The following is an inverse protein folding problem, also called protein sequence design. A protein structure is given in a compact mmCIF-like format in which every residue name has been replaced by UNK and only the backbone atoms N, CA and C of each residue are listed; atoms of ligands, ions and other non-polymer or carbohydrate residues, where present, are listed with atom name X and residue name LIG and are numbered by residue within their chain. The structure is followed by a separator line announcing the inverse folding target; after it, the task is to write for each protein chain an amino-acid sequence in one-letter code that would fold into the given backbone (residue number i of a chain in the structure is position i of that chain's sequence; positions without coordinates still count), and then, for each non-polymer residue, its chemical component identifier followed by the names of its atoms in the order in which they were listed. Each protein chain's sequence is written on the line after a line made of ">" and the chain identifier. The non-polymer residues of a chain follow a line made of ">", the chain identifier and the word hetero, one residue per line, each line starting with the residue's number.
data_IF_585731184877
#
_entry.id   IF_585731184877
#
_cell.length_a   1.000
_cell.length_b   1.000
_cell.length_c   1.000
_cell.angle_alpha   90.00
_cell.angle_beta   90.00
_cell.angle_gamma   90.00
#
_symmetry.space_group_name_H-M   'P 1'
#
loop_
_entity.id
_entity.type
_entity.pdbx_description
1 polymer ?
#
# COMPACT_ATOMS: atom_id res chain seq x y z
N UNK A 1 27.81 -0.11 -20.29
CA UNK A 1 29.42 0.64 -20.29
C UNK A 1 29.72 1.60 -21.69
N UNK A 2 29.71 2.28 -21.84
CA UNK A 2 29.59 2.94 -23.03
C UNK A 2 31.71 2.56 -23.35
N UNK A 3 32.36 2.44 -22.73
CA UNK A 3 33.46 2.05 -23.12
C UNK A 3 33.91 0.74 -23.60
N UNK A 4 33.44 -0.57 -23.35
CA UNK A 4 33.14 -1.70 -24.48
C UNK A 4 32.06 -1.47 -25.63
N UNK A 5 32.54 -0.86 -26.86
CA UNK A 5 31.13 -1.01 -27.65
C UNK A 5 30.50 -2.30 -28.41
N UNK A 6 31.35 -3.70 -28.38
CA UNK A 6 31.93 -4.86 -28.78
C UNK A 6 31.29 -5.72 -27.58
N UNK A 7 30.79 -5.48 -26.31
CA UNK A 7 29.77 -6.33 -25.65
C UNK A 7 28.25 -6.20 -25.93
N UNK A 8 27.61 -7.37 -25.95
CA UNK A 8 26.18 -7.56 -26.57
C UNK A 8 25.40 -6.83 -25.36
N UNK A 9 24.35 -5.77 -26.07
CA UNK A 9 24.03 -5.41 -24.51
C UNK A 9 22.41 -6.30 -24.74
N UNK A 10 22.21 -6.82 -23.24
CA UNK A 10 20.69 -7.44 -23.03
C UNK A 10 20.03 -6.50 -22.74
N UNK A 11 18.89 -6.65 -23.57
CA UNK A 11 17.70 -5.84 -23.20
C UNK A 11 16.61 -6.58 -22.87
N UNK A 12 16.09 -6.34 -21.89
CA UNK A 12 14.64 -7.41 -21.23
C UNK A 12 13.79 -5.78 -21.26
N UNK A 13 12.66 -6.33 -21.66
CA UNK A 13 11.57 -5.27 -21.83
C UNK A 13 10.66 -6.33 -21.22
N UNK A 14 9.82 -5.32 -20.28
CA UNK A 14 8.10 -5.82 -19.40
C UNK A 14 6.96 -4.88 -19.75
N UNK A 15 6.65 -5.07 -20.10
CA UNK A 15 5.06 -4.32 -20.27
C UNK A 15 4.00 -4.42 -18.98
N UNK A 16 4.38 -3.46 -18.11
CA UNK A 16 3.90 -3.05 -16.93
C UNK A 16 2.76 -1.63 -16.75
N UNK A 17 1.61 -1.74 -16.55
CA UNK A 17 1.38 -0.33 -15.93
C UNK A 17 1.78 0.09 -14.84
N UNK A 18 2.34 1.36 -14.58
CA UNK A 18 3.38 1.56 -13.30
C UNK A 18 2.89 2.91 -13.08
N UNK A 19 2.28 2.80 -11.66
CA UNK A 19 1.72 3.89 -10.80
C UNK A 19 2.85 4.77 -10.02
N UNK A 20 3.91 3.61 -9.15
CA UNK A 20 4.63 4.07 -8.71
C UNK A 20 5.89 3.21 -8.68
N UNK A 21 7.09 3.66 -8.25
CA UNK A 21 8.37 2.60 -8.24
C UNK A 21 8.51 3.20 -7.01
N UNK A 22 9.48 1.83 -6.33
CA UNK A 22 10.62 1.78 -5.21
C UNK A 22 11.51 0.92 -5.36
N UNK A 23 12.93 2.24 -4.99
CA UNK A 23 14.11 1.27 -5.15
C UNK A 23 15.04 1.14 -4.15
N UNK A 24 14.84 -0.02 -3.12
CA UNK A 24 16.07 -0.62 -2.34
C UNK A 24 17.56 -0.55 -2.84
N UNK A 25 18.11 -1.16 -1.63
CA UNK A 25 20.01 -1.41 -2.29
C UNK A 25 19.77 -2.18 -3.23
N UNK A 26 19.34 -3.78 -3.32
CA UNK A 26 18.69 -4.80 -4.15
C UNK A 26 17.79 -5.14 -4.77
N UNK A 27 17.12 -4.17 -4.60
CA UNK A 27 15.76 -4.84 -5.30
C UNK A 27 15.15 -3.43 -5.88
N UNK A 28 14.02 -3.86 -7.06
CA UNK A 28 13.22 -2.73 -7.44
C UNK A 28 11.64 -3.11 -7.29
N UNK A 29 11.01 -2.56 -7.07
CA UNK A 29 9.56 -2.74 -6.70
C UNK A 29 8.99 -1.53 -7.71
N UNK A 30 7.90 -2.33 -8.45
CA UNK A 30 7.09 -1.77 -9.59
C UNK A 30 5.77 -1.64 -8.76
N UNK A 31 4.89 -1.04 -8.84
CA UNK A 31 3.40 -0.89 -7.89
C UNK A 31 2.51 -0.27 -9.27
N UNK A 32 1.80 -0.75 -9.36
CA UNK A 32 0.39 -0.40 -10.32
C UNK A 32 -0.99 -1.01 -9.88
N UNK A 33 -1.68 0.44 -9.81
CA UNK A 33 -3.18 0.91 -8.81
C UNK A 33 -4.15 -0.15 -9.68
N UNK A 34 -4.81 -0.74 -9.23
CA UNK A 34 -5.75 -1.09 -10.09
C UNK A 34 -7.13 -1.59 -9.30
N UNK A 35 -8.15 -2.02 -9.79
CA UNK A 35 -9.94 -1.99 -9.05
C UNK A 35 -10.05 -3.66 -9.79
N UNK A 36 -10.76 -4.52 -8.69
CA UNK A 36 -11.13 -5.73 -8.79
C UNK A 36 -12.64 -5.81 -8.63
N UNK A 37 -13.34 -5.82 -9.80
CA UNK A 37 -14.52 -6.04 -9.74
C UNK A 37 -14.89 -7.13 -9.14
N UNK A 38 -16.06 -7.70 -8.48
CA UNK A 38 -17.16 -8.71 -8.03
C UNK A 38 -18.19 -8.46 -7.35
N UNK A 39 -18.43 -9.41 -6.83
CA UNK A 39 -19.72 -9.74 -6.09
C UNK A 39 -19.27 -10.03 -4.77
N UNK A 40 -18.78 -8.64 -4.49
CA UNK A 40 -17.95 -8.69 -3.00
C UNK A 40 -19.57 -7.63 -2.23
N UNK A 41 -20.14 -8.40 -1.20
CA UNK A 41 -20.82 -8.29 -0.49
C UNK A 41 -20.44 -6.96 0.77
N UNK A 42 -20.63 -5.64 0.17
CA UNK A 42 -20.38 -4.77 1.84
C UNK A 42 -20.46 -5.24 2.79
N UNK A 43 -19.33 -5.45 4.04
CA UNK A 43 -20.11 -5.83 5.71
C UNK A 43 -21.39 -5.05 5.51
N UNK A 44 -22.00 -5.49 6.12
CA UNK A 44 -23.11 -5.24 6.72
C UNK A 44 -23.47 -3.89 7.16
N UNK A 45 -22.37 -3.75 7.99
CA UNK A 45 -22.56 -2.77 9.27
C UNK A 45 -22.02 -1.54 8.20
N UNK A 46 -21.65 -1.29 7.08
CA UNK A 46 -21.67 -0.42 6.10
C UNK A 46 -23.08 0.37 5.71
N UNK A 47 -23.48 -0.91 5.78
CA UNK A 47 -25.16 -0.64 5.07
C UNK A 47 -25.83 0.45 6.02
N UNK A 48 -25.75 0.06 7.41
CA UNK A 48 -26.26 1.18 8.67
C UNK A 48 -25.81 2.31 8.58
N UNK A 49 -24.99 2.88 7.88
CA UNK A 49 -24.73 4.17 8.02
C UNK A 49 -25.10 5.11 7.06
N UNK A 50 -25.87 4.85 6.17
CA UNK A 50 -27.18 5.24 5.16
C UNK A 50 -28.62 5.59 5.58
N UNK A 51 -28.41 5.53 6.76
CA UNK A 51 -29.89 5.74 7.73
C UNK A 51 -30.89 6.80 6.93
N UNK A 52 -30.90 7.43 5.96
CA UNK A 52 -32.12 8.86 5.53
C UNK A 52 -32.00 8.92 3.99
N UNK A 53 -31.33 8.05 3.23
CA UNK A 53 -31.37 8.03 1.90
C UNK A 53 -32.02 6.93 0.72
N UNK A 54 -32.69 6.27 1.66
CA UNK A 54 -32.94 4.85 1.20
C UNK A 54 -34.40 5.03 1.27
N UNK A 55 -35.25 5.60 0.13
CA UNK A 55 -36.15 5.19 -0.71
C UNK A 55 -36.72 4.13 -0.66
N UNK A 56 -37.96 2.79 -0.78
CA UNK A 56 -37.97 1.62 -1.38
C UNK A 56 -37.44 1.46 -2.21
N UNK A 57 -35.97 1.21 -2.81
CA UNK A 57 -35.32 0.85 -3.52
C UNK A 57 -35.16 -0.93 -3.12
N UNK A 58 -35.77 -1.61 -3.57
CA UNK A 58 -35.48 -3.46 -3.70
C UNK A 58 -33.82 -3.09 -4.35
N UNK A 59 -32.66 -3.40 -3.90
CA UNK A 59 -31.62 -3.95 -4.33
C UNK A 59 -31.85 -5.28 -4.22
N UNK A 60 -31.70 -5.70 -5.79
CA UNK A 60 -31.80 -7.01 -5.80
C UNK A 60 -30.00 -7.20 -5.14
N UNK A 61 -29.97 -8.51 -4.48
CA UNK A 61 -28.18 -8.85 -4.40
C UNK A 61 -27.54 -9.18 -5.22
N UNK A 62 -27.58 -9.15 -6.42
CA UNK A 62 -26.98 -9.78 -7.61
C UNK A 62 -26.64 -8.08 -8.79
N UNK A 63 -27.07 -7.10 -8.36
CA UNK A 63 -26.71 -5.78 -8.84
C UNK A 63 -25.55 -5.17 -7.97
N UNK A 64 -25.20 -5.63 -6.76
CA UNK A 64 -24.11 -4.81 -5.74
C UNK A 64 -22.64 -5.35 -6.46
N UNK A 65 -22.54 -4.95 -7.62
CA UNK A 65 -20.80 -4.71 -8.17
C UNK A 65 -20.09 -3.82 -6.85
N UNK A 66 -19.36 -4.30 -6.16
CA UNK A 66 -18.20 -3.40 -5.68
C UNK A 66 -16.97 -3.44 -6.20
N UNK A 67 -16.49 -2.66 -6.33
CA UNK A 67 -15.17 -2.67 -6.73
C UNK A 67 -13.92 -2.97 -5.18
N UNK A 68 -13.15 -3.28 -5.35
CA UNK A 68 -12.03 -2.82 -4.71
C UNK A 68 -10.34 -2.52 -4.81
N UNK A 69 -9.92 -1.71 -4.57
CA UNK A 69 -8.82 -1.37 -5.00
C UNK A 69 -7.88 -2.19 -4.75
N UNK A 70 -6.28 -2.44 -5.59
CA UNK A 70 -5.70 -3.54 -5.37
C UNK A 70 -4.39 -2.51 -5.94
N UNK A 71 -3.32 -3.38 -5.56
CA UNK A 71 -2.29 -2.60 -5.75
C UNK A 71 -1.36 -4.24 -6.02
N UNK A 72 -1.08 -4.15 -7.20
CA UNK A 72 -0.31 -5.05 -7.35
C UNK A 72 1.32 -4.72 -7.66
N UNK A 73 2.09 -5.78 -7.33
CA UNK A 73 4.13 -5.29 -7.08
C UNK A 73 4.27 -6.21 -7.62
N UNK A 74 5.20 -5.94 -8.55
CA UNK A 74 6.04 -6.96 -9.32
C UNK A 74 7.95 -6.29 -8.57
N UNK A 75 8.31 -7.41 -8.76
CA UNK A 75 9.74 -7.45 -7.64
C UNK A 75 10.98 -7.61 -8.45
N UNK A 76 11.77 -7.07 -8.54
CA UNK A 76 13.39 -7.24 -9.31
C UNK A 76 14.57 -7.29 -8.56
N UNK A 77 15.12 -7.95 -8.76
CA UNK A 77 16.53 -8.09 -8.13
C UNK A 77 17.54 -7.59 -9.03
N UNK A 78 18.29 -6.44 -7.99
CA UNK A 78 19.42 -6.02 -8.89
C UNK A 78 20.87 -7.21 -7.86
N UNK A 79 21.23 -7.34 -9.71
CA UNK A 79 22.44 -8.68 -9.56
C UNK A 79 23.69 -7.82 -9.72
N UNK A 80 24.51 -8.31 -8.89
CA UNK A 80 26.47 -7.67 -8.46
C UNK A 80 26.51 -7.32 -9.35
N UNK A 81 26.26 -7.96 -11.26
CA UNK A 81 26.83 -7.57 -12.72
C UNK A 81 26.01 -6.42 -12.66
N UNK A 82 25.24 -5.39 -11.75
CA UNK A 82 24.40 -4.55 -12.23
C UNK A 82 23.12 -5.12 -13.22
N UNK A 83 23.02 -5.77 -13.53
CA UNK A 83 22.02 -6.32 -14.53
C UNK A 83 20.16 -6.39 -13.50
N UNK A 84 19.37 -6.63 -14.26
CA UNK A 84 18.16 -6.69 -13.02
C UNK A 84 17.66 -7.88 -13.68
N UNK A 85 17.15 -8.33 -12.73
CA UNK A 85 16.48 -10.17 -12.87
C UNK A 85 14.70 -9.93 -12.52
N UNK A 86 13.67 -10.37 -13.17
CA UNK A 86 12.80 -10.50 -12.52
C UNK A 86 12.21 -11.47 -11.45
N UNK A 87 11.58 -11.22 -10.09
CA UNK A 87 11.85 -12.34 -9.08
C UNK A 87 10.19 -12.66 -8.83
N UNK A 88 9.58 -11.76 -8.57
CA UNK A 88 8.16 -12.38 -8.31
C UNK A 88 6.89 -11.25 -8.50
N UNK A 89 5.68 -11.69 -8.38
CA UNK A 89 4.87 -10.72 -8.52
C UNK A 89 4.03 -10.66 -7.50
N UNK A 90 3.16 -10.09 -6.47
CA UNK A 90 2.40 -10.43 -5.56
C UNK A 90 0.84 -8.86 -5.46
N UNK A 91 0.01 -9.15 -5.18
CA UNK A 91 -0.82 -7.79 -4.93
C UNK A 91 -1.40 -7.95 -3.45
N UNK A 92 -1.60 -7.20 -3.55
CA UNK A 92 -2.33 -6.32 -1.92
C UNK A 92 -3.86 -5.35 -2.26
N UNK A 93 -5.00 -5.09 -0.90
CA UNK A 93 -5.38 -4.70 -1.05
C UNK A 93 -5.55 -3.18 -0.58
N UNK A 94 -5.65 -2.22 -1.52
CA UNK A 94 -5.80 -0.77 -0.84
C UNK A 94 -4.82 -0.43 -1.40
N UNK A 95 -5.05 0.94 -1.98
CA UNK A 95 -4.20 2.02 -2.81
C UNK A 95 -3.20 2.53 -1.94
N UNK A 96 -1.80 2.86 -2.50
CA UNK A 96 -0.63 4.00 -1.77
C UNK A 96 -0.83 5.21 -2.27
N UNK A 97 -0.51 6.30 -1.62
CA UNK A 97 -0.09 7.85 -1.81
C UNK A 97 0.58 8.19 -3.21
N UNK A 98 2.10 7.91 -2.33
CA UNK A 98 2.85 7.92 -3.20
C UNK A 98 4.31 7.05 -2.41
N UNK A 99 5.71 7.62 -3.48
CA UNK A 99 6.75 7.07 -2.85
C UNK A 99 7.16 6.74 -1.40
N UNK A 100 6.49 7.67 -0.33
CA UNK A 100 6.89 7.02 1.05
C UNK A 100 5.74 6.32 1.64
N UNK A 101 4.92 5.85 0.48
CA UNK A 101 4.11 4.26 0.96
C UNK A 101 4.63 3.78 1.06
N UNK A 102 5.88 3.05 0.85
CA UNK A 102 6.72 2.24 -0.11
C UNK A 102 8.44 2.16 1.25
N UNK A 103 8.76 1.04 1.92
CA UNK A 103 9.87 1.04 2.73
C UNK A 103 10.39 -1.02 2.18
N UNK A 104 11.51 -1.17 2.19
CA UNK A 104 12.07 -2.10 3.03
C UNK A 104 13.03 -2.19 3.74
N UNK A 105 12.78 -3.07 4.91
CA UNK A 105 13.22 -3.44 5.68
C UNK A 105 13.65 -5.13 5.80
N UNK A 106 14.41 -5.53 6.47
CA UNK A 106 15.37 -6.97 6.41
C UNK A 106 14.87 -7.73 5.79
N UNK A 107 15.03 -7.32 4.52
CA UNK A 107 14.18 -8.14 3.31
C UNK A 107 12.38 -8.09 2.64
N UNK A 108 12.05 -7.39 3.98
CA UNK A 108 10.82 -7.59 3.91
C UNK A 108 10.10 -6.07 3.25
N UNK A 109 8.83 -6.21 2.42
CA UNK A 109 8.29 -4.85 1.90
C UNK A 109 7.31 -4.67 2.99
N UNK A 110 6.72 -3.58 3.00
CA UNK A 110 6.05 -2.48 4.03
C UNK A 110 5.59 -1.56 3.45
N UNK A 111 4.36 -1.91 3.41
CA UNK A 111 2.92 -1.11 2.35
C UNK A 111 2.61 -0.06 3.64
N UNK A 112 2.14 1.27 3.56
CA UNK A 112 1.07 2.50 3.84
C UNK A 112 -0.33 2.03 2.70
N UNK A 113 -1.33 1.54 2.83
CA UNK A 113 -2.29 1.36 2.27
C UNK A 113 -3.25 1.58 2.76
N UNK A 114 -4.59 2.17 1.62
CA UNK A 114 -5.89 2.75 2.39
C UNK A 114 -6.39 2.77 1.55
N UNK A 115 -8.27 2.39 1.79
CA UNK A 115 -9.21 2.36 1.14
C UNK A 115 -10.45 3.04 1.83
N UNK A 116 -12.06 2.57 1.64
CA UNK A 116 -12.99 2.89 2.03
C UNK A 116 -13.01 1.94 3.33
N UNK A 117 -12.73 1.24 3.78
CA UNK A 117 -12.23 0.46 5.00
C UNK A 117 -11.49 1.55 6.43
N UNK A 118 -10.16 2.05 5.45
CA UNK A 118 -9.67 2.84 5.95
C UNK A 118 -7.78 2.80 5.81
N UNK A 119 -6.94 2.90 6.99
CA UNK A 119 -5.68 2.75 6.35
C UNK A 119 -5.10 1.97 7.16
N UNK A 120 -4.21 1.02 6.78
CA UNK A 120 -3.42 -0.03 7.16
C UNK A 120 -1.99 -0.31 6.97
N UNK A 121 -1.06 -1.01 7.50
CA UNK A 121 0.14 -1.29 6.93
C UNK A 121 0.11 -3.21 7.01
N UNK A 122 0.89 -3.29 5.53
CA UNK A 122 0.72 -4.63 5.31
C UNK A 122 2.18 -4.98 4.85
N UNK A 123 2.93 -6.15 5.45
CA UNK A 123 4.07 -6.22 5.77
C UNK A 123 4.26 -7.57 4.59
N UNK A 124 4.80 -7.75 3.71
CA UNK A 124 5.01 -8.99 2.79
C UNK A 124 6.41 -9.64 2.67
N UNK A 125 6.57 -10.83 2.73
CA UNK A 125 7.70 -11.55 2.57
C UNK A 125 8.71 -11.35 1.47
N UNK A 126 9.81 -11.82 1.02
CA UNK A 126 10.53 -12.06 -0.32
C UNK A 126 10.04 -11.86 -1.02
N UNK A 127 8.94 -13.22 -1.05
CA UNK A 127 8.44 -13.50 -2.47
C UNK A 127 6.79 -13.05 -2.35
N UNK A 128 6.40 -11.51 -1.64
CA UNK A 128 5.66 -11.03 -1.63
C UNK A 128 4.24 -11.59 -0.89
N UNK A 129 4.20 -12.12 -0.14
CA UNK A 129 3.46 -13.17 0.29
C UNK A 129 3.01 -12.06 2.19
N UNK A 130 1.76 -11.88 1.96
CA UNK A 130 1.34 -11.16 3.34
C UNK A 130 1.99 -12.01 4.81
N UNK A 131 2.40 -11.42 5.49
CA UNK A 131 3.34 -12.18 6.60
C UNK A 131 2.85 -11.57 7.98
N UNK A 132 2.16 -10.18 7.75
CA UNK A 132 1.42 -9.58 9.09
C UNK A 132 0.64 -8.20 8.21
N UNK A 133 -0.35 -7.85 8.54
CA UNK A 133 -1.05 -6.57 8.84
C UNK A 133 -1.69 -5.73 9.88
N UNK A 134 -1.58 -4.57 10.11
CA UNK A 134 -2.71 -3.43 11.28
C UNK A 134 -4.00 -4.36 10.90
N UNK A 135 -4.76 -4.02 12.46
CA UNK A 135 -6.40 -3.73 12.04
C UNK A 135 -6.27 -2.19 10.74
N UNK A 136 -7.42 -1.90 9.89
CA UNK A 136 -7.76 -1.27 9.82
C UNK A 136 -7.72 0.29 10.74
N UNK A 137 -7.21 1.62 10.52
CA UNK A 137 -6.89 3.08 11.04
C UNK A 137 -7.75 3.90 10.72
N UNK A 138 -8.14 4.89 11.23
CA UNK A 138 -9.04 5.85 11.06
C UNK A 138 -10.18 5.60 9.50
N UNK A 139 -11.49 4.45 10.01
CA UNK A 139 -12.49 4.34 9.25
C UNK A 139 -13.11 5.53 8.75
N UNK A 140 -13.20 5.47 7.14
CA UNK A 140 -13.69 6.69 6.38
C UNK A 140 -12.90 7.53 6.36
N UNK A 141 -11.58 7.70 6.70
CA UNK A 141 -10.40 9.03 6.70
C UNK A 141 -9.63 8.65 5.11
N UNK A 142 -9.23 9.65 4.62
CA UNK A 142 -8.42 10.16 3.33
C UNK A 142 -6.69 9.27 4.51
N UNK A 143 -5.74 8.89 3.81
CA UNK A 143 -4.34 9.20 3.90
C UNK A 143 -3.84 9.80 3.19
N UNK A 144 -3.19 10.95 3.98
CA UNK A 144 -2.50 12.19 3.38
C UNK A 144 -1.11 11.94 3.68
N UNK A 145 -0.63 11.24 4.03
CA UNK A 145 0.83 11.37 4.59
C UNK A 145 1.52 9.63 5.40
N UNK A 146 2.62 9.32 4.89
CA UNK A 146 2.79 7.82 5.75
C UNK A 146 4.73 8.18 4.95
N UNK A 147 5.05 7.61 6.52
CA UNK A 147 6.73 7.46 6.63
C UNK A 147 6.91 6.36 7.36
N UNK A 148 7.98 5.35 7.02
CA UNK A 148 8.37 4.33 7.67
C UNK A 148 9.98 5.27 8.24
N UNK A 149 10.04 4.51 9.21
CA UNK A 149 11.55 4.94 10.09
C UNK A 149 11.99 3.87 11.25
N UNK A 150 12.91 3.12 10.42
CA UNK A 150 13.00 2.00 11.83
C UNK A 150 12.03 0.94 12.04
N UNK A 151 11.49 0.36 13.00
CA UNK A 151 10.58 -0.17 13.36
C UNK A 151 9.53 0.57 13.57
N UNK A 152 9.45 1.68 13.04
CA UNK A 152 7.43 2.18 13.08
C UNK A 152 7.61 2.45 11.97
N UNK A 153 6.03 3.03 11.65
CA UNK A 153 5.79 3.71 10.47
C UNK A 153 4.15 4.95 10.98
N UNK A 154 4.82 6.18 10.44
CA UNK A 154 3.68 7.14 10.85
C UNK A 154 2.64 7.82 9.82
N UNK A 155 1.48 7.37 10.20
CA UNK A 155 0.16 7.85 9.01
C UNK A 155 -0.30 9.31 9.70
N UNK A 156 -0.77 10.16 8.47
CA UNK A 156 -1.71 11.11 8.68
C UNK A 156 -2.84 10.44 8.33
N UNK A 157 -3.73 10.75 8.72
CA UNK A 157 -5.30 10.88 7.64
C UNK A 157 -5.79 11.83 7.85
N UNK A 158 -6.87 12.38 6.94
CA UNK A 158 -7.92 13.61 7.20
C UNK A 158 -8.99 12.79 7.20
N UNK A 159 -10.20 13.69 8.08
CA UNK A 159 -11.76 13.59 7.70
C UNK A 159 -12.14 14.99 8.07
N UNK A 160 -11.55 15.53 9.15
CA UNK A 160 -12.13 16.89 10.36
C UNK A 160 -11.05 17.34 11.06
N UNK A 161 -10.21 15.93 11.38
CA UNK A 161 -9.13 16.37 12.18
C UNK A 161 -7.87 15.69 12.01
N UNK A 162 -6.82 15.96 12.08
CA UNK A 162 -5.60 15.44 11.37
C UNK A 162 -5.08 14.28 12.29
N UNK A 163 -5.50 12.86 12.83
CA UNK A 163 -4.77 12.49 13.55
C UNK A 163 -2.90 11.72 13.20
N UNK A 164 -2.28 11.64 13.65
CA UNK A 164 -0.85 11.27 13.70
C UNK A 164 -0.86 10.10 14.40
N UNK A 165 -1.04 8.55 13.21
CA UNK A 165 -0.67 7.16 13.75
C UNK A 165 0.56 6.82 13.86
N UNK A 166 0.81 6.27 15.48
CA UNK A 166 2.39 5.52 15.17
C UNK A 166 2.01 4.39 15.14
N UNK A 167 2.75 3.36 14.26
CA UNK A 167 2.60 1.94 14.47
C UNK A 167 4.12 1.09 14.69
N UNK A 168 3.76 0.51 15.47
CA UNK A 168 4.97 -0.36 15.42
C UNK A 168 5.07 -1.77 14.79
N UNK A 169 5.99 -1.66 14.15
CA UNK A 169 6.66 -2.80 13.02
C UNK A 169 7.96 -4.10 13.96
N UNK A 170 8.11 -3.84 15.20
CA UNK A 170 9.17 -4.53 15.28
C UNK A 170 8.58 -5.76 15.49
N UNK A 171 7.56 -6.22 15.88
CA UNK A 171 7.12 -7.70 15.12
C UNK A 171 6.40 -7.95 13.44
N UNK A 172 7.34 -8.50 12.58
CA UNK A 172 6.65 -8.13 11.20
C UNK A 172 5.48 -8.67 10.82
N UNK A 173 4.86 -9.67 12.00
CA UNK A 173 3.93 -10.69 11.86
C UNK A 173 3.10 -9.91 12.80
N UNK A 174 2.92 -9.19 13.64
CA UNK A 174 1.84 -8.66 14.75
C UNK A 174 2.20 -7.38 14.56
N UNK A 175 2.00 -6.44 12.97
CA UNK A 175 2.15 -5.04 13.48
C UNK A 175 1.09 -4.63 14.20
N UNK A 176 0.76 -3.45 14.97
CA UNK A 176 0.04 -2.77 15.73
C UNK A 176 0.09 -1.38 15.70
N UNK A 177 -0.76 -0.35 16.24
CA UNK A 177 -0.93 0.94 16.39
C UNK A 177 -0.76 0.92 17.88
N UNK A 178 0.03 1.65 18.18
CA UNK A 178 0.73 2.22 19.41
C UNK A 178 -0.46 3.14 19.87
N UNK A 179 -0.75 4.11 19.01
CA UNK A 179 -1.45 5.49 19.31
C UNK A 179 -1.64 6.51 18.79
N UNK A 180 -3.12 7.22 18.53
CA UNK A 180 -2.63 8.34 17.61
C UNK A 180 -2.56 9.91 18.71
N UNK A 181 -2.24 10.50 17.51
CA UNK A 181 -2.03 11.90 18.10
C UNK A 181 -2.88 13.16 17.68
N UNK A 182 -3.54 13.59 17.37
CA UNK A 182 -4.87 14.93 16.63
C UNK A 182 -3.68 16.29 17.34
N UNK A 183 -3.27 16.69 15.90
CA UNK A 183 -2.69 17.85 15.71
C UNK A 183 -3.39 18.88 14.97
N UNK A 184 -3.68 19.88 15.43
CA UNK A 184 -4.49 21.12 14.60
C UNK A 184 -4.14 21.57 13.36
N UNK A 185 -4.02 21.29 12.25
CA UNK A 185 -3.61 21.49 10.70
C UNK A 185 -3.77 20.30 10.24
N UNK A 186 -3.45 20.58 9.10
CA UNK A 186 -2.82 18.90 8.01
C UNK A 186 -1.63 18.76 7.66
N UNK A 187 -0.82 18.03 7.42
CA UNK A 187 0.50 17.68 6.85
C UNK A 187 0.81 16.33 6.07
N UNK A 188 0.80 16.88 4.68
CA UNK A 188 0.95 16.16 3.68
C UNK A 188 2.50 15.38 3.41
N UNK A 189 3.12 16.24 4.07
CA UNK A 189 4.54 15.16 4.52
C UNK A 189 5.55 15.20 5.90
N UNK A 190 5.92 14.10 6.11
CA UNK A 190 6.71 13.90 7.31
C UNK A 190 7.79 13.60 7.12
N UNK A 191 9.12 14.71 7.64
CA UNK A 191 10.04 14.88 7.64
C UNK A 191 10.82 13.98 8.48
N UNK A 192 12.10 12.97 8.53
CA UNK A 192 12.56 12.61 9.23
C UNK A 192 13.60 13.54 9.63
N UNK A 193 14.11 13.80 10.99
CA UNK A 193 15.59 14.25 11.36
C UNK A 193 16.60 13.52 11.93
#
# INVERSE_FOLDING_TARGET
>A
DLTKPTENIHLNSYFLDISNSYVSEHNIYLFDQDYEYGNYAPPISSLFGLKGAIGPFVYNSDDLYTSRSITKVSKFKILEDGSISFATQGKVEGKTINQYSFDEHNGQLRLALYDFQGSRIVILDENLKEIGKTLDLAKGETMYSSRFMGDKAYLVTYQTVDPLYVVDLSDPTHPRALGELKIPGYSTYLHPY
#
